data_IF_780522632871
#
_entry.id   IF_780522632871
#
_cell.length_a   1.000
_cell.length_b   1.000
_cell.length_c   1.000
_cell.angle_alpha   90.00
_cell.angle_beta   90.00
_cell.angle_gamma   90.00
#
_symmetry.space_group_name_H-M   'P 1'
#
loop_
_entity.id
_entity.type
_entity.pdbx_description
1 polymer ?
#
# COMPACT_ATOMS: atom_id res chain seq x y z
N UNK A 1 39.85 5.30 1.15
CA UNK A 1 38.36 5.54 1.64
C UNK A 1 37.85 5.98 0.82
N UNK A 2 36.85 5.85 0.06
CA UNK A 2 36.28 6.39 -1.02
C UNK A 2 35.33 7.91 -0.71
N UNK A 3 35.44 8.53 -0.51
CA UNK A 3 34.50 9.60 -0.42
C UNK A 3 32.99 8.98 -0.52
N UNK A 4 32.23 9.64 0.80
CA UNK A 4 30.59 9.19 -0.15
C UNK A 4 30.04 9.72 -1.63
N UNK A 5 29.40 9.09 -2.06
CA UNK A 5 28.50 9.31 -3.73
C UNK A 5 28.22 11.10 -3.33
N UNK A 6 28.67 12.14 -3.86
CA UNK A 6 27.71 13.10 -3.55
C UNK A 6 26.42 13.54 -3.78
N UNK A 7 25.26 13.22 -3.11
CA UNK A 7 24.03 13.14 -3.32
C UNK A 7 23.31 13.72 -4.12
N UNK A 8 22.58 14.04 -5.73
CA UNK A 8 21.79 14.53 -6.38
C UNK A 8 20.60 15.55 -5.49
N UNK A 9 20.20 16.55 -6.22
CA UNK A 9 19.21 17.05 -5.48
C UNK A 9 18.09 16.75 -4.84
N UNK A 10 17.31 15.45 -5.69
CA UNK A 10 16.06 15.09 -5.31
C UNK A 10 16.80 13.99 -4.53
N UNK A 11 17.76 13.23 -4.28
CA UNK A 11 18.24 12.19 -3.10
C UNK A 11 18.38 13.21 -1.65
N UNK A 12 18.99 14.55 -1.77
CA UNK A 12 19.03 15.28 -0.93
C UNK A 12 17.79 15.66 -0.34
N UNK A 13 16.59 15.88 -1.04
CA UNK A 13 15.55 16.74 -0.76
C UNK A 13 14.33 15.22 -0.09
N UNK A 14 14.50 14.13 -0.72
CA UNK A 14 13.97 12.65 0.01
C UNK A 14 14.70 12.65 1.43
N UNK A 15 15.94 12.83 1.57
CA UNK A 15 16.89 12.50 2.79
C UNK A 15 16.57 13.71 3.98
N UNK A 16 16.31 15.09 3.18
CA UNK A 16 15.67 15.91 4.47
C UNK A 16 14.26 15.65 4.72
N UNK A 17 13.13 14.67 3.65
CA UNK A 17 12.05 14.56 4.45
C UNK A 17 11.94 13.46 5.50
N UNK A 18 12.96 12.35 5.18
CA UNK A 18 12.77 11.53 5.75
C UNK A 18 13.79 11.47 6.92
N UNK A 19 14.56 12.46 7.33
CA UNK A 19 15.66 13.29 8.28
C UNK A 19 14.62 13.70 9.51
N UNK A 20 15.02 13.10 11.24
CA UNK A 20 14.67 13.43 12.06
C UNK A 20 16.18 13.13 13.05
N UNK A 21 16.50 14.46 13.64
CA UNK A 21 17.27 14.15 14.67
C UNK A 21 16.88 13.25 15.88
N UNK A 22 17.52 12.38 16.59
CA UNK A 22 16.95 11.57 17.69
C UNK A 22 16.27 12.47 18.67
N UNK A 23 16.11 13.77 19.09
CA UNK A 23 15.52 14.29 19.77
C UNK A 23 14.48 15.00 19.16
N UNK A 24 14.16 15.43 18.08
CA UNK A 24 12.95 15.34 17.18
C UNK A 24 11.72 14.72 16.95
N UNK A 25 12.76 13.17 17.50
CA UNK A 25 11.53 12.27 17.13
C UNK A 25 10.31 11.96 18.20
N UNK A 26 9.11 12.10 17.98
CA UNK A 26 7.58 12.24 18.46
C UNK A 26 7.99 10.62 19.93
N UNK A 27 7.42 10.85 20.84
CA UNK A 27 7.19 10.19 22.03
C UNK A 27 5.67 9.81 22.24
N UNK A 28 5.47 8.58 22.46
CA UNK A 28 4.13 8.13 22.94
C UNK A 28 3.96 7.45 23.90
N UNK A 29 2.78 7.56 24.24
CA UNK A 29 2.48 6.77 25.49
C UNK A 29 2.28 5.45 25.57
N UNK A 30 2.74 4.15 26.32
CA UNK A 30 2.68 3.14 26.11
C UNK A 30 1.29 2.67 26.36
N UNK A 31 0.68 2.92 26.59
CA UNK A 31 -0.72 2.92 26.61
C UNK A 31 -1.67 3.04 25.92
N UNK A 32 -0.98 3.55 24.60
CA UNK A 32 -2.00 3.83 23.15
C UNK A 32 -1.74 2.17 22.44
N UNK A 33 -1.30 1.65 23.10
CA UNK A 33 -1.35 -0.19 22.29
C UNK A 33 -2.14 -0.59 22.54
N UNK A 34 -2.60 -0.39 23.94
CA UNK A 34 -3.67 -1.41 24.79
C UNK A 34 -5.13 -0.27 24.08
N UNK A 35 -5.10 1.02 24.35
CA UNK A 35 -6.31 1.36 24.05
C UNK A 35 -6.76 1.50 22.03
N UNK A 36 -5.87 1.54 21.72
CA UNK A 36 -6.18 1.19 20.08
C UNK A 36 -6.59 -0.48 19.95
N UNK A 37 -5.82 -1.43 20.50
CA UNK A 37 -6.37 -2.85 20.69
C UNK A 37 -7.84 -2.84 21.17
N UNK A 38 -8.14 -2.33 22.68
CA UNK A 38 -9.53 -2.00 22.96
C UNK A 38 -10.06 -1.60 21.92
N UNK A 39 -10.23 -0.35 20.91
CA UNK A 39 -11.11 0.29 20.47
C UNK A 39 -11.30 -1.34 19.19
N UNK A 40 -10.89 -1.82 18.58
CA UNK A 40 -10.58 -3.32 17.49
C UNK A 40 -11.94 -3.72 17.81
N UNK A 41 -11.21 -4.68 19.66
CA UNK A 41 -11.80 -5.64 20.13
C UNK A 41 -13.04 -5.07 20.16
N UNK A 42 -13.71 -3.68 21.18
CA UNK A 42 -15.01 -3.53 21.52
C UNK A 42 -15.51 -3.20 20.07
N UNK A 43 -14.97 -2.88 19.02
CA UNK A 43 -15.52 -2.05 17.62
C UNK A 43 -15.87 -3.32 16.57
N UNK A 44 -15.18 -4.89 16.80
CA UNK A 44 -15.72 -5.82 16.07
C UNK A 44 -16.21 -6.77 16.96
N UNK A 45 -16.32 -6.98 18.18
CA UNK A 45 -17.06 -7.77 18.96
C UNK A 45 -18.70 -8.36 18.42
N UNK A 46 -19.26 -7.44 18.13
CA UNK A 46 -20.31 -7.56 17.85
C UNK A 46 -20.55 -8.29 16.21
N UNK A 47 -19.59 -8.00 15.43
CA UNK A 47 -19.44 -9.19 14.17
C UNK A 47 -19.15 -10.29 14.52
N UNK A 48 -18.30 -10.81 16.02
CA UNK A 48 -18.22 -12.55 16.22
C UNK A 48 -19.03 -13.45 15.53
N UNK A 49 -20.29 -13.03 16.41
CA UNK A 49 -21.54 -14.08 16.16
C UNK A 49 -21.72 -14.39 14.66
N UNK A 50 -21.78 -12.78 13.80
CA UNK A 50 -22.33 -13.28 12.62
C UNK A 50 -21.05 -13.78 11.29
N UNK A 51 -19.86 -14.14 11.68
CA UNK A 51 -18.93 -15.11 11.06
C UNK A 51 -19.63 -16.49 10.73
N UNK A 52 -20.44 -16.98 12.51
CA UNK A 52 -20.24 -18.22 12.40
C UNK A 52 -19.15 -18.90 12.21
N UNK A 53 -17.96 -18.36 13.30
CA UNK A 53 -16.08 -18.87 13.51
C UNK A 53 -15.95 -19.49 11.80
N UNK A 54 -16.28 -18.71 11.22
CA UNK A 54 -14.83 -18.42 9.74
C UNK A 54 -13.95 -17.25 9.83
N UNK A 55 -12.66 -17.76 9.57
CA UNK A 55 -12.20 -16.33 9.25
C UNK A 55 -12.00 -15.38 8.68
N UNK A 56 -12.06 -13.80 8.78
CA UNK A 56 -11.87 -12.92 7.82
C UNK A 56 -11.05 -12.40 7.57
N UNK A 57 -10.24 -12.54 6.68
CA UNK A 57 -8.92 -11.54 6.18
C UNK A 57 -9.27 -10.08 5.79
N UNK A 58 -8.92 -9.13 6.89
CA UNK A 58 -9.27 -7.74 6.65
C UNK A 58 -7.87 -7.12 5.87
N UNK A 59 -7.69 -7.01 4.77
CA UNK A 59 -6.48 -6.39 4.29
C UNK A 59 -6.82 -4.37 3.87
N UNK A 60 -5.70 -3.64 3.70
CA UNK A 60 -5.61 -2.51 3.03
C UNK A 60 -6.58 -2.34 2.08
N UNK A 61 -6.41 -3.50 0.74
CA UNK A 61 -7.16 -3.57 -0.40
C UNK A 61 -8.58 -3.54 0.31
N UNK A 62 -8.95 -4.42 0.79
CA UNK A 62 -10.74 -4.65 1.07
C UNK A 62 -11.43 -3.65 1.43
N UNK A 63 -10.26 -3.42 2.38
CA UNK A 63 -11.25 -2.01 2.98
C UNK A 63 -11.07 -0.39 2.10
N UNK A 64 -10.16 -0.74 1.26
CA UNK A 64 -10.03 0.55 0.00
C UNK A 64 -11.58 0.41 -0.94
N UNK A 65 -11.70 -1.12 -1.11
CA UNK A 65 -12.80 -1.30 -2.26
C UNK A 65 -13.97 -0.97 -1.40
N UNK A 66 -14.52 -1.70 -0.23
CA UNK A 66 -15.75 -1.02 0.41
C UNK A 66 -15.89 0.35 1.17
N UNK A 67 -14.80 1.06 1.18
CA UNK A 67 -15.24 2.24 1.48
C UNK A 67 -14.85 3.32 0.17
N UNK A 68 -14.58 2.68 -0.85
CA UNK A 68 -14.45 3.46 -1.70
C UNK A 68 -16.15 3.84 -2.54
N UNK A 69 -16.29 2.29 -3.10
CA UNK A 69 -17.92 2.56 -3.75
C UNK A 69 -18.56 0.84 -3.63
N UNK A 70 -19.25 0.66 -2.34
CA UNK A 70 -19.79 -0.60 -2.14
C UNK A 70 -20.84 -1.46 -3.14
N UNK A 71 -21.33 -0.79 -4.08
CA UNK A 71 -21.71 -0.99 -5.28
C UNK A 71 -20.62 -1.52 -6.44
N UNK A 72 -19.64 -1.21 -6.48
CA UNK A 72 -18.27 -1.71 -7.15
C UNK A 72 -17.69 -2.95 -6.46
N UNK A 73 -17.95 -2.95 -5.00
CA UNK A 73 -17.24 -4.03 -3.96
C UNK A 73 -17.75 -5.00 -4.56
N UNK A 74 -19.64 -5.29 -4.27
CA UNK A 74 -20.24 -6.52 -4.64
C UNK A 74 -20.14 -6.91 -6.17
N UNK A 75 -19.64 -6.03 -6.75
CA UNK A 75 -19.54 -6.47 -8.31
C UNK A 75 -18.00 -7.11 -9.14
N UNK A 76 -17.35 -6.57 -8.14
CA UNK A 76 -16.13 -7.47 -8.13
C UNK A 76 -15.80 -8.23 -7.16
N UNK A 77 -16.79 -8.69 -6.18
CA UNK A 77 -16.57 -9.77 -5.21
C UNK A 77 -16.20 -11.08 -5.48
N UNK A 78 -17.07 -11.25 -6.54
CA UNK A 78 -17.64 -12.29 -7.63
C UNK A 78 -16.35 -12.71 -8.80
N UNK A 79 -15.39 -11.73 -8.74
CA UNK A 79 -14.64 -11.68 -10.31
C UNK A 79 -13.30 -12.43 -9.65
N UNK A 80 -13.20 -13.12 -10.41
CA UNK A 80 -11.51 -13.59 -10.54
C UNK A 80 -10.71 -12.83 -10.69
N UNK A 81 -9.65 -13.09 -9.98
CA UNK A 81 -8.55 -12.01 -10.08
C UNK A 81 -7.65 -12.54 -11.65
N UNK A 82 -7.13 -11.29 -12.76
CA UNK A 82 -6.67 -11.50 -13.61
C UNK A 82 -5.57 -10.30 -13.38
N UNK A 83 -4.37 -11.15 -14.20
CA UNK A 83 -3.08 -10.23 -13.77
C UNK A 83 -3.58 -9.30 -15.59
N UNK A 84 -2.28 -8.70 -15.10
CA UNK A 84 -2.27 -7.69 -16.54
C UNK A 84 -1.21 -6.87 -16.89
N UNK A 85 -0.66 -5.86 -17.46
CA UNK A 85 0.76 -5.59 -17.80
C UNK A 85 0.97 -4.93 -16.58
N UNK A 86 0.03 -3.70 -16.33
CA UNK A 86 0.11 -2.17 -15.28
C UNK A 86 0.10 -3.31 -13.88
N UNK A 87 -0.49 -4.35 -13.19
CA UNK A 87 -0.43 -5.09 -12.03
C UNK A 87 0.86 -5.93 -11.83
N UNK A 88 1.55 -6.51 -13.08
CA UNK A 88 2.53 -7.41 -13.22
C UNK A 88 3.85 -6.86 -13.11
N UNK A 89 3.99 -5.26 -13.93
CA UNK A 89 4.78 -4.01 -13.81
C UNK A 89 4.98 -4.01 -12.22
N UNK A 90 4.15 -3.42 -11.34
CA UNK A 90 3.88 -3.06 -10.59
C UNK A 90 5.10 -4.27 -9.00
N UNK A 91 4.03 -5.02 -9.86
CA UNK A 91 5.09 -6.50 -8.29
C UNK A 91 6.56 -6.46 -8.98
N UNK A 92 6.82 -6.93 -10.00
CA UNK A 92 8.24 -6.99 -10.78
C UNK A 92 8.87 -5.56 -9.92
N UNK A 93 8.59 -4.36 -10.49
CA UNK A 93 9.85 -3.16 -9.87
C UNK A 93 9.46 -3.07 -8.56
N UNK A 94 8.68 -3.81 -7.91
CA UNK A 94 8.92 -3.83 -6.15
C UNK A 94 9.69 -4.92 -5.96
N UNK A 95 9.63 -5.77 -6.45
CA UNK A 95 10.57 -6.99 -6.58
C UNK A 95 12.33 -6.62 -6.96
N UNK A 96 12.54 -6.18 -7.91
CA UNK A 96 13.79 -5.52 -8.25
C UNK A 96 14.19 -4.20 -7.18
N UNK A 97 13.42 -3.26 -7.09
CA UNK A 97 13.69 -2.30 -5.62
C UNK A 97 14.23 -3.33 -4.40
N UNK A 98 13.42 -4.26 -4.03
CA UNK A 98 13.83 -5.20 -3.22
C UNK A 98 15.20 -6.13 -3.03
N UNK A 99 15.35 -6.33 -4.07
CA UNK A 99 16.67 -6.55 -4.77
C UNK A 99 18.06 -5.72 -4.94
N UNK A 100 17.61 -4.75 -4.99
CA UNK A 100 18.82 -3.35 -4.86
C UNK A 100 19.34 -3.38 -3.98
N UNK A 101 18.51 -3.40 -2.85
CA UNK A 101 18.63 -3.11 -1.16
C UNK A 101 19.88 -4.49 -0.72
N UNK A 102 19.75 -5.37 -1.25
CA UNK A 102 20.49 -6.33 -0.84
C UNK A 102 21.69 -6.58 -1.86
N UNK A 103 21.74 -6.18 -3.37
CA UNK A 103 22.92 -6.30 -3.88
C UNK A 103 24.07 -6.19 -3.90
N UNK A 104 25.06 -6.86 -4.03
CA UNK A 104 26.39 -6.82 -3.62
C UNK A 104 27.75 -5.61 -4.74
N UNK A 105 26.99 -5.94 -5.62
CA UNK A 105 27.81 -4.53 -6.51
C UNK A 105 26.67 -3.20 -6.42
N UNK A 106 27.42 -2.29 -7.72
CA UNK A 106 26.52 -1.07 -8.06
C UNK A 106 25.13 -1.90 -8.86
N UNK A 107 24.13 -1.22 -8.66
CA UNK A 107 22.47 -2.13 -9.29
C UNK A 107 22.90 -1.11 -10.31
N UNK A 108 22.56 -2.42 -10.93
CA UNK A 108 22.33 -1.84 -12.70
C UNK A 108 20.70 -2.26 -12.85
N UNK A 109 19.63 -1.39 -13.33
CA UNK A 109 18.40 -1.42 -13.03
C UNK A 109 18.19 -2.58 -14.36
N UNK A 110 18.45 -3.09 -14.76
CA UNK A 110 17.31 -3.71 -16.27
C UNK A 110 17.98 -5.39 -15.95
N UNK A 111 19.36 -5.67 -15.32
CA UNK A 111 19.82 -6.84 -14.80
C UNK A 111 18.81 -6.65 -13.47
N UNK A 112 18.53 -6.29 -12.53
CA UNK A 112 17.39 -6.69 -11.27
C UNK A 112 15.81 -6.43 -11.68
N UNK A 113 15.83 -6.05 -12.68
CA UNK A 113 14.21 -6.67 -13.52
C UNK A 113 14.32 -7.51 -14.07
N UNK A 114 15.55 -8.21 -14.70
CA UNK A 114 15.82 -9.30 -15.71
C UNK A 114 15.32 -10.25 -14.04
N UNK A 115 16.59 -10.16 -13.31
CA UNK A 115 16.80 -11.09 -12.57
C UNK A 115 15.27 -11.53 -11.13
N UNK A 116 14.12 -10.14 -11.38
CA UNK A 116 13.19 -10.13 -10.77
C UNK A 116 12.22 -10.77 -11.42
N UNK A 117 11.93 -10.42 -12.71
CA UNK A 117 10.71 -11.42 -13.98
C UNK A 117 11.42 -12.84 -13.43
N UNK A 118 12.63 -13.48 -13.24
CA UNK A 118 13.42 -14.43 -13.57
C UNK A 118 12.54 -15.59 -12.11
N UNK A 119 12.81 -15.08 -11.12
CA UNK A 119 12.82 -15.18 -9.35
C UNK A 119 11.14 -15.06 -9.64
N UNK A 120 10.30 -14.48 -10.18
CA UNK A 120 8.52 -14.30 -10.20
C UNK A 120 8.33 -15.50 -11.15
N UNK A 121 8.96 -15.88 -12.16
CA UNK A 121 8.18 -16.66 -13.27
C UNK A 121 8.34 -18.50 -12.60
N UNK A 122 9.53 -18.53 -11.63
CA UNK A 122 9.65 -19.55 -10.73
C UNK A 122 8.75 -20.12 -9.76
N UNK A 123 7.72 -19.00 -9.29
CA UNK A 123 7.38 -18.81 -8.32
C UNK A 123 5.68 -20.12 -8.68
N UNK A 124 4.99 -20.36 -7.44
CA UNK A 124 4.02 -21.47 -7.74
C UNK A 124 2.68 -20.44 -7.73
N UNK A 125 2.44 -18.98 -8.41
CA UNK A 125 1.62 -18.52 -8.15
C UNK A 125 1.18 -18.12 -9.09
N UNK A 126 0.03 -17.39 -9.59
CA UNK A 126 -0.99 -16.70 -10.65
C UNK A 126 -0.16 -15.95 -11.17
N UNK A 127 0.95 -14.76 -10.97
CA UNK A 127 2.40 -14.45 -11.64
C UNK A 127 2.88 -15.47 -12.15
N UNK A 128 3.46 -16.14 -11.77
CA UNK A 128 4.48 -17.44 -12.64
C UNK A 128 3.39 -17.20 -13.71
N UNK A 129 2.43 -18.57 -13.73
CA UNK A 129 1.69 -18.57 -14.68
C UNK A 129 1.31 -17.17 -15.75
N UNK A 130 1.14 -16.53 -15.59
CA UNK A 130 0.39 -15.71 -16.28
C UNK A 130 1.58 -15.00 -17.09
N UNK A 131 2.99 -14.93 -16.28
CA UNK A 131 4.23 -14.59 -17.06
C UNK A 131 4.97 -16.08 -18.23
N UNK A 132 4.52 -16.55 -17.75
CA UNK A 132 4.71 -18.10 -19.17
C UNK A 132 3.53 -17.71 -20.18
N UNK A 133 2.46 -17.34 -19.96
CA UNK A 133 1.47 -16.87 -21.27
C UNK A 133 1.79 -15.70 -21.72
N UNK A 134 2.74 -14.95 -21.33
CA UNK A 134 2.70 -13.33 -22.18
C UNK A 134 3.05 -13.52 -23.08
N UNK A 135 2.97 -12.81 -24.56
CA UNK A 135 3.53 -12.12 -25.23
C UNK A 135 5.05 -12.24 -25.67
N UNK A 136 5.75 -12.40 -25.96
CA UNK A 136 7.08 -11.12 -26.80
C UNK A 136 6.61 -9.78 -26.35
N UNK A 137 5.95 -9.05 -26.78
CA UNK A 137 5.76 -7.31 -26.55
C UNK A 137 5.13 -7.32 -25.26
N UNK A 138 4.54 -8.08 -24.85
CA UNK A 138 4.09 -7.89 -23.50
C UNK A 138 5.40 -7.86 -22.48
N UNK A 139 6.20 -9.06 -23.01
CA UNK A 139 7.18 -9.42 -22.06
C UNK A 139 8.37 -8.34 -21.91
N UNK A 140 8.52 -7.46 -23.71
CA UNK A 140 9.30 -6.20 -23.81
C UNK A 140 8.83 -5.06 -23.11
N UNK A 141 7.04 -5.03 -22.96
CA UNK A 141 6.65 -3.78 -22.42
C UNK A 141 7.12 -3.63 -20.97
N UNK A 142 6.70 -4.76 -20.11
CA UNK A 142 7.15 -4.94 -18.52
C UNK A 142 8.22 -4.85 -18.42
N UNK A 143 9.44 -5.10 -19.13
CA UNK A 143 10.69 -4.82 -18.85
C UNK A 143 10.97 -3.96 -18.99
N UNK A 144 10.64 -2.58 -19.60
CA UNK A 144 10.98 -1.10 -19.84
C UNK A 144 10.46 -0.62 -19.03
N UNK A 145 9.06 -0.64 -19.09
CA UNK A 145 8.22 -0.07 -17.98
C UNK A 145 8.95 -0.43 -16.69
N UNK A 146 8.86 -1.50 -15.65
CA UNK A 146 9.25 -1.94 -14.97
C UNK A 146 10.97 -1.15 -14.52
N UNK A 147 11.58 -1.21 -16.21
CA UNK A 147 13.01 -0.59 -15.36
C UNK A 147 12.88 0.25 -15.49
N UNK A 148 11.91 1.68 -16.19
CA UNK A 148 11.87 2.88 -15.58
C UNK A 148 11.62 3.46 -14.49
N UNK A 149 10.95 2.60 -13.66
CA UNK A 149 10.84 2.79 -12.29
C UNK A 149 11.65 2.35 -11.62
N UNK A 150 12.44 1.02 -11.69
CA UNK A 150 13.43 0.87 -10.93
C UNK A 150 14.90 2.14 -11.61
N UNK A 151 15.41 2.69 -12.24
CA UNK A 151 15.85 3.71 -12.90
C UNK A 151 15.40 4.80 -11.96
N UNK A 152 14.30 5.23 -11.94
CA UNK A 152 13.53 6.01 -11.34
C UNK A 152 14.08 5.91 -9.68
N UNK A 153 13.76 5.13 -8.96
CA UNK A 153 14.02 5.00 -7.64
C UNK A 153 15.93 4.94 -7.40
N UNK A 154 16.53 4.61 -8.25
CA UNK A 154 17.84 4.82 -7.78
C UNK A 154 18.28 5.77 -8.25
N UNK A 155 17.81 6.80 -9.22
CA UNK A 155 18.24 8.34 -9.45
C UNK A 155 17.83 9.26 -8.53
N UNK A 156 16.61 9.17 -7.55
CA UNK A 156 15.93 9.77 -7.28
C UNK A 156 15.58 9.59 -5.62
N UNK A 157 16.31 7.89 -5.08
CA UNK A 157 16.20 7.67 -3.62
C UNK A 157 17.53 7.64 -3.05
N UNK A 158 17.80 8.58 -1.77
CA UNK A 158 18.84 7.94 -1.71
C UNK A 158 20.03 7.01 -1.06
N UNK A 159 21.00 6.15 -1.59
CA UNK A 159 21.47 5.36 -1.27
C UNK A 159 21.50 4.94 0.19
N UNK A 160 20.27 3.53 0.55
CA UNK A 160 20.24 3.13 1.71
C UNK A 160 21.50 2.80 2.49
N UNK A 161 21.42 3.39 3.90
CA UNK A 161 22.89 2.81 4.86
C UNK A 161 22.40 1.68 5.50
N UNK A 162 23.35 0.99 5.82
CA UNK A 162 22.80 -0.20 6.53
C UNK A 162 22.66 0.65 8.28
N UNK A 163 23.02 1.35 8.69
CA UNK A 163 22.92 2.05 9.81
C UNK A 163 21.47 2.52 10.07
N UNK A 164 20.56 2.40 8.34
CA UNK A 164 19.26 3.08 8.77
C UNK A 164 18.07 1.50 8.63
N UNK A 165 19.15 0.52 8.86
CA UNK A 165 18.40 -0.94 9.21
C UNK A 165 16.76 -1.04 8.18
N UNK A 166 17.42 -1.10 7.09
CA UNK A 166 16.22 -0.95 5.84
C UNK A 166 16.17 -2.51 6.09
N UNK A 167 14.37 -2.87 5.70
CA UNK A 167 13.76 -4.05 6.04
C UNK A 167 12.18 -4.08 4.44
N UNK A 168 12.86 -4.85 3.85
CA UNK A 168 11.63 -5.15 2.55
C UNK A 168 10.79 -6.09 3.48
N UNK A 169 9.58 -5.91 2.19
CA UNK A 169 8.19 -6.69 2.44
C UNK A 169 8.31 -7.22 3.67
N UNK A 170 8.50 -6.23 4.63
CA UNK A 170 8.20 -7.09 6.00
C UNK A 170 6.58 -7.18 5.93
N UNK A 171 6.19 -8.81 6.64
CA UNK A 171 4.58 -9.00 6.67
C UNK A 171 4.30 -8.39 7.81
N UNK A 172 3.31 -7.86 7.79
CA UNK A 172 1.96 -7.39 9.38
C UNK A 172 0.81 -8.66 9.15
N UNK A 173 0.78 -9.03 10.56
CA UNK A 173 -0.34 -9.82 10.72
C UNK A 173 -0.96 -9.68 12.40
N UNK A 174 -2.02 -9.05 12.78
CA UNK A 174 -2.89 -8.82 13.41
C UNK A 174 -3.98 -9.94 14.30
N UNK A 175 -4.24 -10.23 14.92
CA UNK A 175 -5.62 -11.10 15.16
C UNK A 175 -6.79 -10.91 16.35
N UNK A 176 -7.56 -10.74 16.20
CA UNK A 176 -8.47 -9.86 17.14
C UNK A 176 -9.87 -10.64 16.84
N UNK A 177 -9.73 -11.44 18.27
CA UNK A 177 -11.18 -12.53 18.85
C UNK A 177 -10.80 -13.47 18.01
N UNK A 178 -9.88 -14.19 17.05
CA UNK A 178 -9.35 -15.20 16.81
C UNK A 178 -9.98 -15.04 15.36
N UNK A 179 -10.47 -14.61 14.81
CA UNK A 179 -11.64 -14.31 13.66
C UNK A 179 -11.13 -13.65 12.96
N UNK A 180 -10.83 -12.39 13.09
CA UNK A 180 -10.54 -11.31 12.19
C UNK A 180 -8.81 -11.27 12.38
N UNK A 181 -8.24 -11.20 11.03
CA UNK A 181 -7.19 -10.89 10.61
C UNK A 181 -6.47 -10.17 9.79
N UNK A 182 -6.20 -9.16 10.40
CA UNK A 182 -5.56 -7.72 9.92
C UNK A 182 -4.09 -7.97 9.47
N UNK A 183 -4.03 -7.92 7.99
CA UNK A 183 -2.85 -8.49 7.66
C UNK A 183 -2.34 -7.71 5.98
N UNK A 184 -1.04 -7.74 6.00
CA UNK A 184 -0.53 -6.45 5.16
C UNK A 184 0.69 -6.74 5.03
N UNK A 185 1.32 -6.19 3.60
CA UNK A 185 3.10 -6.12 3.95
C UNK A 185 3.52 -4.99 3.10
N UNK A 186 4.38 -4.17 3.86
CA UNK A 186 4.93 -3.01 4.00
C UNK A 186 6.21 -3.01 2.95
N UNK A 187 6.53 -2.47 1.80
CA UNK A 187 7.33 -2.49 0.93
C UNK A 187 9.13 -2.26 1.15
N UNK A 188 8.86 -1.12 2.29
CA UNK A 188 10.21 -0.74 2.67
C UNK A 188 9.98 0.31 4.49
N UNK A 189 10.84 0.04 5.06
CA UNK A 189 10.75 0.21 6.41
C UNK A 189 12.20 0.77 6.95
N UNK A 190 12.41 1.84 7.57
CA UNK A 190 13.94 2.01 8.11
C UNK A 190 13.52 2.47 9.52
N UNK A 191 14.99 2.00 10.33
CA UNK A 191 14.90 2.27 11.51
C UNK A 191 13.85 1.44 12.40
N UNK A 192 13.86 2.06 14.00
CA UNK A 192 13.54 1.43 14.40
C UNK A 192 12.84 2.27 16.04
N UNK A 193 12.18 1.72 16.99
CA UNK A 193 11.88 2.23 17.92
C UNK A 193 12.88 2.85 18.83
N UNK A 194 13.16 3.34 19.62
CA UNK A 194 13.84 3.21 21.07
C UNK A 194 13.06 3.34 22.79
N UNK A 195 12.52 2.80 22.97
CA UNK A 195 11.41 2.62 24.11
C UNK A 195 10.46 3.39 23.74
N UNK A 196 9.84 4.41 23.93
CA UNK A 196 8.85 5.22 23.96
C UNK A 196 9.29 6.14 22.67
N UNK A 197 9.90 6.36 22.57
CA UNK A 197 10.40 7.50 21.20
C UNK A 197 10.78 6.33 19.88
N UNK A 198 9.88 6.84 19.28
CA UNK A 198 9.37 6.78 17.52
C UNK A 198 10.40 6.89 16.73
N UNK A 199 10.67 6.01 15.81
CA UNK A 199 12.29 5.78 15.13
C UNK A 199 12.05 5.42 13.81
N UNK A 200 10.86 4.47 13.64
CA UNK A 200 10.69 3.80 12.33
C UNK A 200 10.12 4.75 11.68
N UNK A 201 10.33 4.31 10.41
CA UNK A 201 9.37 4.88 9.11
C UNK A 201 8.44 3.93 7.99
N UNK A 202 7.12 4.04 7.56
CA UNK A 202 6.78 2.81 6.95
C UNK A 202 6.81 3.85 5.40
N UNK A 203 7.09 2.88 4.22
CA UNK A 203 7.41 3.58 2.90
C UNK A 203 6.59 2.44 1.98
N UNK A 204 5.67 3.18 1.49
CA UNK A 204 4.92 1.79 0.09
C UNK A 204 5.11 2.64 -0.78
N UNK A 205 5.60 1.84 -1.94
CA UNK A 205 5.92 1.78 -3.32
C UNK A 205 4.66 2.30 -4.17
N UNK A 206 4.36 3.05 -5.29
CA UNK A 206 3.69 3.28 -6.10
C UNK A 206 4.09 3.42 -7.33
N UNK A 207 3.43 2.96 -8.04
CA UNK A 207 3.57 2.44 -9.98
C UNK A 207 2.66 3.41 -10.32
N UNK A 208 2.19 4.26 -10.15
CA UNK A 208 0.83 5.16 -10.74
C UNK A 208 0.47 6.13 -9.85
N UNK A 209 -0.19 7.11 -10.44
CA UNK A 209 -0.42 8.40 -10.09
C UNK A 209 -0.90 8.43 -8.44
N UNK A 210 -1.19 9.92 -8.07
CA UNK A 210 -1.14 10.08 -6.95
C UNK A 210 -3.22 9.71 -6.44
N UNK A 211 -3.22 9.01 -5.57
CA UNK A 211 -4.16 8.54 -5.00
C UNK A 211 -5.14 8.58 -3.65
N UNK A 212 -6.08 9.37 -3.30
CA UNK A 212 -6.21 9.62 -1.45
C UNK A 212 -5.82 8.66 -0.95
N UNK A 213 -6.26 7.26 -1.04
CA UNK A 213 -6.47 5.97 -0.79
C UNK A 213 -5.15 5.55 -0.40
N UNK A 214 -4.48 6.11 -1.04
CA UNK A 214 -3.13 5.69 -0.54
C UNK A 214 -2.66 5.67 0.85
N UNK A 215 -3.13 6.97 1.36
CA UNK A 215 -2.39 7.56 2.91
C UNK A 215 -3.11 6.56 3.44
N UNK A 216 -4.09 6.14 3.54
CA UNK A 216 -5.04 5.06 4.65
C UNK A 216 -4.23 3.64 4.34
N UNK A 217 -3.76 3.33 3.04
CA UNK A 217 -3.04 2.10 3.46
C UNK A 217 -1.94 1.74 3.96
N UNK A 218 -1.02 3.01 4.11
CA UNK A 218 0.10 2.99 5.64
C UNK A 218 -0.28 3.17 6.67
N UNK A 219 -1.55 4.07 6.93
CA UNK A 219 -2.11 4.39 8.43
C UNK A 219 -3.00 3.11 8.97
N UNK A 220 -3.33 2.30 8.28
CA UNK A 220 -3.77 0.44 8.65
C UNK A 220 -2.53 0.04 8.47
N UNK A 221 -1.53 -0.46 7.93
CA UNK A 221 -0.02 -0.77 8.55
C UNK A 221 0.38 0.04 9.52
N UNK A 222 0.67 1.23 10.19
CA UNK A 222 0.90 2.12 11.09
C UNK A 222 0.07 1.55 12.40
N UNK A 223 -1.17 1.16 12.23
CA UNK A 223 -2.01 0.57 13.58
C UNK A 223 -1.33 -0.56 14.03
N UNK A 224 -1.46 -1.45 12.51
CA UNK A 224 -1.03 -3.07 12.75
C UNK A 224 0.30 -3.05 13.83
N UNK A 225 1.48 -2.14 12.97
CA UNK A 225 2.58 -1.85 13.36
C UNK A 225 2.61 -1.35 15.16
N UNK A 226 1.74 -0.23 15.43
CA UNK A 226 1.47 0.05 16.97
C UNK A 226 1.20 -1.24 17.95
N UNK A 227 0.42 -2.05 17.68
CA UNK A 227 -0.74 -2.70 18.12
C UNK A 227 0.10 -3.80 18.73
N UNK A 228 1.28 -4.04 17.25
CA UNK A 228 2.16 -5.24 17.49
C UNK A 228 3.50 -4.94 18.83
N UNK A 229 4.10 -3.77 18.45
CA UNK A 229 5.29 -3.41 18.87
C UNK A 229 4.88 -2.76 19.63
N UNK A 230 4.27 -1.77 20.56
CA UNK A 230 3.44 -1.36 21.21
C UNK A 230 4.49 0.40 21.35
N UNK A 231 5.21 1.07 19.95
CA UNK A 231 5.61 1.94 19.51
C UNK A 231 5.16 2.59 17.87
N UNK A 232 4.37 3.51 18.15
CA UNK A 232 4.26 3.58 16.29
C UNK A 232 5.40 4.05 15.63
N UNK A 233 5.41 3.81 14.10
CA UNK A 233 6.17 4.22 13.34
C UNK A 233 5.99 6.07 13.57
N UNK A 234 7.24 6.71 13.21
CA UNK A 234 7.37 8.19 13.31
C UNK A 234 7.36 8.88 12.14
N UNK A 235 7.04 8.39 10.80
CA UNK A 235 6.59 8.21 9.57
C UNK A 235 5.93 7.88 8.61
N UNK A 236 5.43 8.12 7.93
CA UNK A 236 4.71 7.36 6.84
C UNK A 236 4.95 8.00 5.57
N UNK A 237 5.15 6.94 4.48
CA UNK A 237 5.49 7.67 3.26
C UNK A 237 5.30 6.37 2.33
N UNK A 238 4.37 7.43 1.15
CA UNK A 238 4.01 7.25 0.14
C UNK A 238 5.01 8.11 -1.52
N UNK A 239 5.81 6.72 -1.73
CA UNK A 239 7.02 7.00 -2.74
C UNK A 239 6.23 6.66 -4.33
N UNK A 240 5.94 7.51 -5.43
CA UNK A 240 5.70 7.59 -6.32
C UNK A 240 6.95 7.38 -7.28
N UNK A 241 7.05 6.06 -8.18
CA UNK A 241 7.86 5.33 -8.55
C UNK A 241 7.94 6.30 -10.20
N UNK A 242 6.60 6.49 -10.83
CA UNK A 242 6.88 7.18 -12.06
C UNK A 242 7.20 8.37 -12.02
N UNK A 243 7.32 9.34 -10.57
CA UNK A 243 7.54 10.62 -10.43
C UNK A 243 8.79 11.00 -9.78
N UNK A 244 9.36 10.08 -9.15
CA UNK A 244 10.49 10.28 -8.25
C UNK A 244 10.22 10.91 -7.15
N UNK A 245 8.61 11.34 -6.71
CA UNK A 245 7.71 12.27 -5.77
C UNK A 245 7.71 11.13 -4.35
N UNK A 246 8.45 12.02 -3.30
CA UNK A 246 8.03 11.74 -1.72
C UNK A 246 6.83 12.25 -1.13
N UNK A 247 5.75 12.02 -0.40
CA UNK A 247 4.82 12.31 0.10
C UNK A 247 4.77 11.58 1.62
N UNK A 248 5.22 12.54 2.58
CA UNK A 248 5.55 11.92 4.28
C UNK A 248 4.00 12.55 4.37
N UNK A 249 3.71 11.57 5.99
CA UNK A 249 2.73 12.11 6.86
C UNK A 249 3.20 11.68 8.08
N UNK A 250 3.00 12.62 9.04
CA UNK A 250 3.64 12.35 10.54
C UNK A 250 2.17 11.39 10.95
N UNK A 251 2.94 9.95 12.05
CA UNK A 251 1.68 9.97 12.55
C UNK A 251 1.49 10.69 14.15
N UNK A 252 0.15 10.54 14.07
CA UNK A 252 -0.40 11.18 15.63
C UNK A 252 -1.04 9.55 16.28
N UNK A 253 -1.46 9.91 17.68
CA UNK A 253 -2.52 9.16 18.14
C UNK A 253 -3.72 9.30 17.53
N UNK A 254 -4.30 10.78 17.20
CA UNK A 254 -5.52 11.01 16.17
C UNK A 254 -5.58 10.32 15.06
N UNK A 255 -4.59 10.01 14.01
CA UNK A 255 -4.06 8.82 12.74
C UNK A 255 -4.52 7.68 13.23
N UNK A 256 -4.17 7.39 14.12
CA UNK A 256 -4.08 5.84 15.00
C UNK A 256 -5.42 5.57 14.81
N UNK A 257 -5.84 6.02 16.10
CA UNK A 257 -7.40 5.65 15.98
C UNK A 257 -8.85 6.54 15.32
N UNK A 258 -8.28 7.34 14.20
CA UNK A 258 -9.53 7.13 13.03
C UNK A 258 -8.71 5.75 12.05
N UNK A 259 -7.54 5.74 11.86
CA UNK A 259 -7.05 4.47 11.23
C UNK A 259 -8.22 2.84 12.06
N UNK A 260 -7.98 2.48 12.93
CA UNK A 260 -8.68 1.72 14.29
C UNK A 260 -10.51 1.60 13.48
N UNK A 261 -11.11 3.29 13.74
CA UNK A 261 -12.38 3.10 13.54
C UNK A 261 -12.55 2.89 11.89
N UNK A 262 -12.19 3.57 11.17
CA UNK A 262 -12.21 2.95 9.57
C UNK A 262 -12.01 1.69 9.09
N UNK A 263 -11.04 0.43 9.97
CA UNK A 263 -11.17 -0.81 10.13
C UNK A 263 -12.09 -1.89 11.09
N UNK A 264 -12.63 -0.89 11.99
CA UNK A 264 -14.65 -1.43 12.04
C UNK A 264 -16.00 -1.19 11.34
N UNK A 265 -15.30 0.39 10.65
CA UNK A 265 -16.31 0.54 9.78
C UNK A 265 -16.24 -0.38 8.44
N UNK A 266 -15.41 -0.26 8.29
CA UNK A 266 -15.30 -0.95 6.48
C UNK A 266 -15.62 -2.63 7.40
N UNK A 267 -15.14 -3.56 8.26
CA UNK A 267 -15.52 -4.69 8.23
C UNK A 267 -17.31 -4.86 8.51
N UNK A 268 -17.59 -3.52 9.40
CA UNK A 268 -19.34 -3.83 9.33
C UNK A 268 -20.03 -3.50 8.09
N UNK A 269 -19.20 -2.57 7.27
CA UNK A 269 -19.96 -2.38 6.18
C UNK A 269 -19.91 -3.13 4.87
N UNK A 270 -18.83 -4.09 5.09
CA UNK A 270 -18.45 -5.46 4.27
C UNK A 270 -19.85 -6.84 4.09
N UNK A 271 -19.59 -6.57 6.00
CA UNK A 271 -20.82 -7.59 6.47
C UNK A 271 -22.10 -7.49 6.05
N UNK A 272 -22.69 -6.13 6.18
CA UNK A 272 -24.19 -5.59 5.56
C UNK A 272 -24.35 -5.71 4.38
N UNK A 273 -23.21 -5.63 3.45
CA UNK A 273 -23.38 -4.89 2.24
C UNK A 273 -22.91 -6.26 1.18
N UNK A 274 -22.55 -7.98 2.12
CA UNK A 274 -22.52 -9.00 1.38
C UNK A 274 -23.81 -9.93 1.83
N UNK A 275 -24.49 -9.44 3.12
CA UNK A 275 -25.71 -9.79 3.64
C UNK A 275 -26.97 -9.38 2.39
N UNK A 276 -26.81 -8.19 1.44
CA UNK A 276 -27.35 -7.50 0.95
C UNK A 276 -29.15 -7.12 2.75
N UNK A 277 -28.55 -6.79 3.54
CA UNK A 277 -29.02 -6.17 4.54
C UNK A 277 -29.88 -4.58 4.30
N UNK A 278 -28.81 -4.07 3.24
CA UNK A 278 -28.98 -2.47 2.69
C UNK A 278 -28.44 -2.48 1.35
N UNK A 279 -29.42 -1.53 0.67
CA UNK A 279 -28.78 -1.22 -0.98
C UNK A 279 -27.47 -0.42 -0.69
N UNK A 280 -26.40 -1.46 -1.57
CA UNK A 280 -25.61 -1.27 -1.64
C UNK A 280 -24.90 0.91 -2.12
N UNK A 281 -24.39 1.47 -1.29
CA UNK A 281 -24.16 2.98 -1.37
C UNK A 281 -23.09 2.88 -2.68
N UNK A 282 -23.52 4.10 -3.92
CA UNK A 282 -22.95 4.63 -4.90
C UNK A 282 -21.54 5.66 -4.38
N UNK A 283 -20.56 5.43 -4.83
CA UNK A 283 -19.46 6.92 -4.61
C UNK A 283 -19.02 6.94 -6.09
N UNK A 284 -19.52 7.74 -7.11
CA UNK A 284 -19.07 7.72 -8.52
C UNK A 284 -17.99 8.47 -8.60
N UNK A 285 -16.48 8.09 -9.17
CA UNK A 285 -15.56 8.55 -9.34
C UNK A 285 -14.77 7.82 -10.50
N UNK A 286 -13.13 8.71 -10.84
CA UNK A 286 -12.57 7.82 -12.11
C UNK A 286 -12.47 6.98 -12.14
N UNK A 287 -12.32 5.79 -11.08
CA UNK A 287 -12.74 4.32 -11.26
C UNK A 287 -13.72 3.59 -12.21
N UNK A 288 -14.94 4.62 -12.34
CA UNK A 288 -15.75 3.84 -12.71
C UNK A 288 -16.08 3.68 -14.58
N UNK A 289 -14.41 4.40 -14.82
CA UNK A 289 -14.05 4.06 -16.40
C UNK A 289 -13.66 2.84 -16.49
N UNK A 290 -13.70 1.81 -15.39
CA UNK A 290 -12.83 0.18 -15.43
C UNK A 290 -13.77 -1.16 -14.35
N UNK A 291 -15.41 -0.01 -13.91
CA UNK A 291 -16.13 -0.71 -13.09
C UNK A 291 -17.33 -1.82 -13.98
N UNK A 292 -17.12 -2.83 -13.38
CA UNK A 292 -17.46 -4.19 -14.56
C UNK A 292 -19.26 -3.83 -13.67
N UNK A 293 -19.97 -2.95 -13.02
CA UNK A 293 -21.28 -2.82 -12.69
C UNK A 293 -21.07 -1.19 -13.32
N UNK A 294 -20.33 -0.73 -14.54
CA UNK A 294 -20.96 0.37 -15.38
C UNK A 294 -22.26 0.32 -15.68
N UNK A 295 -22.58 -0.70 -16.84
CA UNK A 295 -23.63 -0.70 -17.54
C UNK A 295 -24.96 -0.64 -16.67
N UNK A 296 -25.19 -1.09 -15.42
CA UNK A 296 -26.07 -0.80 -14.87
C UNK A 296 -26.36 -0.11 -13.55
N UNK A 297 -25.02 1.19 -13.81
CA UNK A 297 -25.05 2.30 -12.41
C UNK A 297 -25.34 3.82 -13.14
N UNK A 298 -26.21 4.18 -13.32
CA UNK A 298 -26.83 5.23 -13.96
C UNK A 298 -25.93 6.53 -12.56
N UNK A 299 -25.57 6.29 -11.46
CA UNK A 299 -24.45 7.22 -10.70
C UNK A 299 -23.30 7.45 -11.97
N UNK A 300 -22.29 5.84 -12.10
CA UNK A 300 -21.16 6.06 -12.52
C UNK A 300 -21.09 6.42 -13.80
N UNK A 301 -22.76 6.35 -14.70
CA UNK A 301 -22.59 6.92 -16.19
C UNK A 301 -22.67 8.56 -16.30
N UNK A 302 -23.43 8.83 -14.87
CA UNK A 302 -23.36 10.52 -15.27
C UNK A 302 -22.27 11.24 -15.12
N UNK A 303 -21.46 10.43 -13.96
CA UNK A 303 -19.74 11.18 -13.56
C UNK A 303 -19.19 11.13 -14.61
N UNK A 304 -19.35 9.92 -15.48
CA UNK A 304 -18.14 10.17 -16.65
C UNK A 304 -18.81 11.37 -17.62
N UNK A 305 -19.84 11.01 -18.16
CA UNK A 305 -20.63 11.82 -19.40
C UNK A 305 -20.32 13.76 -18.74
N UNK A 306 -20.42 14.01 -17.26
CA UNK A 306 -20.15 14.97 -16.95
C UNK A 306 -18.67 15.38 -16.87
N UNK A 307 -17.82 14.61 -16.89
CA UNK A 307 -16.54 15.06 -16.75
C UNK A 307 -15.90 14.78 -18.47
N UNK A 308 -16.18 14.55 -18.79
CA UNK A 308 -16.02 14.49 -20.49
C UNK A 308 -16.56 15.91 -20.98
N UNK A 309 -17.61 16.53 -20.50
CA UNK A 309 -18.39 18.13 -21.18
C UNK A 309 -17.59 19.18 -20.38
N UNK A 310 -16.89 18.58 -19.29
CA UNK A 310 -15.94 19.90 -18.72
C UNK A 310 -14.28 19.78 -19.41
N UNK A 311 -13.66 18.54 -19.62
CA UNK A 311 -12.85 18.38 -20.59
C UNK A 311 -12.89 18.82 -22.33
N UNK A 312 -13.93 18.82 -22.68
CA UNK A 312 -14.58 19.34 -23.78
C UNK A 312 -14.57 21.04 -24.24
N UNK A 313 -14.69 22.23 -23.29
CA UNK A 313 -14.70 23.46 -22.99
C UNK A 313 -13.56 24.11 -23.27
N UNK A 314 -12.42 23.97 -23.41
CA UNK A 314 -11.22 24.51 -23.18
C UNK A 314 -10.64 24.74 -24.49
N UNK A 315 -11.23 24.54 -25.82
CA UNK A 315 -10.29 25.03 -26.83
C UNK A 315 -10.92 26.35 -27.59
#
# INVERSE_FOLDING_TARGET
MDDPPELNPAQQEVLAQLGASRDDRPRFDAVIRHELRRTLDEGLEPHVEELAGDTMFVSKHLLGRVMGCERRFLAEDDEEFAWSVPLARGTIAHKAIELSIHWRREPEPLVLVDESISRLSEGVDGLADWLQTCTEVERAELRAEANDRVVKFLECWPPLKAQWRPVTESRLRLEIHDIFVLSGKVDLSLGQAEGDRAGKVLIDLKTGGFAPQHLDDLRFYALIETIRLGTPPRLLATYYLDQGRFLPEEVTEALLFSSAARVVDGVAKILDVRRHESDPNTAPGPACRWCVALDDCDAGKRYLSDGDEADGSDW
#
